data_IF_755118884392
#
_entry.id   IF_755118884392
#
_cell.length_a   1.000
_cell.length_b   1.000
_cell.length_c   1.000
_cell.angle_alpha   90.00
_cell.angle_beta   90.00
_cell.angle_gamma   90.00
#
_symmetry.space_group_name_H-M   'P 1'
#
loop_
_entity.id
_entity.type
_entity.pdbx_description
1 polymer ?
#
# COMPACT_ATOMS: atom_id res chain seq x y z
N UNK A 1 11.50 25.31 1.08
CA UNK A 1 10.69 25.85 1.07
C UNK A 1 9.97 24.30 1.46
N UNK A 2 8.97 24.45 2.68
CA UNK A 2 8.13 23.16 3.38
C UNK A 2 7.01 22.85 2.55
N UNK A 3 7.44 22.23 1.50
CA UNK A 3 6.53 21.85 0.64
C UNK A 3 5.59 20.40 0.75
N UNK A 4 5.92 19.36 1.78
CA UNK A 4 4.98 18.41 2.12
C UNK A 4 4.98 18.89 3.55
N UNK A 5 3.75 18.55 4.16
CA UNK A 5 3.26 18.02 5.56
C UNK A 5 3.45 16.20 5.77
N UNK A 6 3.44 15.83 6.96
CA UNK A 6 2.88 14.58 7.02
C UNK A 6 1.92 14.19 8.23
N UNK A 7 0.48 14.32 8.27
CA UNK A 7 0.00 14.16 9.60
C UNK A 7 0.84 12.46 10.35
N UNK A 8 0.64 12.50 11.60
CA UNK A 8 1.11 11.56 12.62
C UNK A 8 0.65 11.48 13.43
N UNK A 9 0.35 9.93 14.14
CA UNK A 9 -0.77 9.43 15.49
C UNK A 9 0.00 8.58 15.93
N UNK A 10 0.21 8.43 17.42
CA UNK A 10 1.36 7.51 18.16
C UNK A 10 -0.11 6.71 19.11
N UNK A 11 1.06 5.50 19.25
CA UNK A 11 0.10 4.28 20.04
C UNK A 11 0.87 3.70 21.24
N UNK A 12 0.19 3.85 22.34
CA UNK A 12 0.50 3.08 23.38
C UNK A 12 -0.07 2.48 24.08
N UNK A 13 0.11 1.24 24.77
CA UNK A 13 -1.33 0.04 25.44
C UNK A 13 -1.97 0.77 26.12
N UNK A 14 -1.68 1.95 26.87
CA UNK A 14 -2.41 2.93 27.98
C UNK A 14 -3.34 4.08 27.50
N UNK A 15 -2.61 4.46 26.38
CA UNK A 15 -3.59 5.88 25.63
C UNK A 15 -4.32 5.12 24.84
N UNK A 16 -4.06 3.64 23.74
CA UNK A 16 -4.50 3.61 22.64
C UNK A 16 -3.56 4.28 21.23
N UNK A 17 -4.47 5.10 20.19
CA UNK A 17 -4.22 5.61 19.21
C UNK A 17 -4.08 7.37 19.99
N UNK A 18 -3.70 7.87 19.88
CA UNK A 18 -3.03 9.59 20.32
C UNK A 18 -2.24 10.34 19.70
N UNK A 19 -2.49 11.65 20.12
CA UNK A 19 -1.67 12.89 19.84
C UNK A 19 -1.66 12.67 18.31
N UNK A 20 -2.85 12.82 17.65
CA UNK A 20 -3.23 12.97 16.20
C UNK A 20 -2.69 15.04 16.10
N UNK A 21 -1.52 14.98 14.65
CA UNK A 21 -1.13 16.10 14.33
C UNK A 21 -0.63 16.46 12.92
N UNK A 22 -0.49 17.09 12.65
CA UNK A 22 0.10 17.72 11.29
C UNK A 22 1.39 18.30 11.33
N UNK A 23 2.77 17.55 11.18
CA UNK A 23 4.28 18.48 11.47
C UNK A 23 4.70 18.48 9.98
N UNK A 24 5.61 19.06 9.80
CA UNK A 24 6.78 19.51 8.76
C UNK A 24 7.17 17.78 8.44
N UNK A 25 7.40 17.45 6.93
CA UNK A 25 7.98 16.39 6.71
C UNK A 25 9.72 16.62 7.10
N UNK A 26 9.87 15.60 8.01
CA UNK A 26 11.82 15.17 8.36
C UNK A 26 11.78 14.40 8.32
N UNK A 27 12.59 13.35 8.81
CA UNK A 27 13.42 12.10 9.38
C UNK A 27 12.43 12.08 10.56
N UNK A 28 12.07 10.70 10.43
CA UNK A 28 11.82 9.91 12.05
C UNK A 28 13.23 9.94 12.73
N UNK A 29 13.63 10.23 13.99
CA UNK A 29 14.89 10.01 14.78
C UNK A 29 14.28 8.60 15.53
N UNK A 30 14.74 7.48 14.95
CA UNK A 30 14.47 6.36 15.41
C UNK A 30 16.19 5.37 15.97
N UNK A 31 16.16 4.73 16.79
CA UNK A 31 16.62 3.66 17.61
C UNK A 31 17.25 2.72 16.79
N UNK A 32 18.70 2.58 15.90
CA UNK A 32 18.90 1.54 15.79
C UNK A 32 18.49 -0.39 15.82
N UNK A 33 18.59 -0.07 17.54
CA UNK A 33 17.89 -1.25 17.73
C UNK A 33 16.05 -1.52 17.83
N UNK A 34 15.30 -0.52 16.70
CA UNK A 34 14.14 -0.06 16.35
C UNK A 34 13.52 -1.73 16.36
N UNK A 35 12.83 -2.27 16.16
CA UNK A 35 11.71 -3.51 15.73
C UNK A 35 11.62 -3.75 14.12
N UNK A 36 11.19 -2.54 13.96
CA UNK A 36 10.91 -1.94 12.13
C UNK A 36 12.35 -2.71 11.50
N UNK A 37 12.89 -2.02 12.08
CA UNK A 37 14.26 -2.77 11.08
C UNK A 37 14.87 -3.90 11.18
N UNK A 38 14.26 -4.56 11.82
CA UNK A 38 14.80 -5.86 11.88
C UNK A 38 13.76 -7.17 11.98
N UNK A 39 12.53 -6.76 11.84
CA UNK A 39 11.38 -7.87 11.75
C UNK A 39 10.24 -7.27 10.71
N UNK A 40 9.81 -5.71 10.13
CA UNK A 40 9.60 -5.10 9.44
C UNK A 40 8.09 -5.53 9.96
N UNK A 41 7.84 -5.52 11.30
CA UNK A 41 6.01 -5.10 11.54
C UNK A 41 6.00 -3.80 11.51
N UNK A 42 5.21 -3.79 9.95
CA UNK A 42 4.48 -2.58 9.34
C UNK A 42 3.52 -2.79 8.24
N UNK A 43 2.65 -1.83 8.15
CA UNK A 43 1.56 -1.91 7.34
C UNK A 43 1.68 -0.58 6.43
N UNK A 44 1.01 -0.91 5.09
CA UNK A 44 1.05 0.35 4.35
C UNK A 44 -0.04 0.48 3.99
N UNK A 45 -1.00 1.72 3.17
CA UNK A 45 -2.18 1.52 2.35
C UNK A 45 -1.98 2.78 1.22
N UNK A 46 -2.19 2.78 -0.18
CA UNK A 46 -1.74 3.60 -1.03
C UNK A 46 -3.51 3.82 -1.63
N UNK A 47 -3.38 5.26 -1.67
CA UNK A 47 -4.76 5.87 -2.60
C UNK A 47 -4.70 7.31 -3.53
N UNK A 48 -5.26 7.69 -3.89
CA UNK A 48 -4.90 8.80 -4.54
C UNK A 48 -5.86 10.33 -4.47
N UNK A 49 -5.81 11.29 -4.35
CA UNK A 49 -6.48 12.55 -4.28
C UNK A 49 -6.51 13.25 -5.72
N UNK A 50 -7.67 13.38 -6.40
CA UNK A 50 -7.94 13.85 -7.91
C UNK A 50 -8.61 15.68 -7.87
N UNK A 51 -7.74 15.93 -9.12
CA UNK A 51 -8.76 17.69 -9.06
C UNK A 51 -9.16 17.18 -9.93
N UNK A 52 -10.99 17.32 -9.45
CA UNK A 52 -11.69 17.68 -11.27
C UNK A 52 -11.88 18.78 -11.84
N UNK A 53 -12.57 18.57 -12.86
CA UNK A 53 -12.76 20.24 -13.89
C UNK A 53 -13.21 20.95 -13.30
N UNK A 54 -14.34 20.76 -12.08
CA UNK A 54 -14.71 21.98 -11.33
C UNK A 54 -13.79 22.36 -10.11
N UNK A 55 -12.58 22.43 -9.95
CA UNK A 55 -11.45 22.17 -9.65
C UNK A 55 -12.05 21.93 -7.86
N UNK A 56 -12.27 20.82 -7.80
CA UNK A 56 -12.41 20.21 -6.50
C UNK A 56 -11.23 19.21 -6.07
N UNK A 57 -11.61 18.92 -5.16
CA UNK A 57 -10.47 17.31 -4.49
C UNK A 57 -11.32 16.51 -4.11
N UNK A 58 -11.24 15.25 -4.29
CA UNK A 58 -11.72 14.34 -4.60
C UNK A 58 -11.19 12.65 -4.46
N UNK A 59 -11.30 11.97 -2.89
CA UNK A 59 -10.85 10.82 -3.26
C UNK A 59 -11.70 9.52 -3.25
N UNK A 60 -10.81 8.65 -3.83
CA UNK A 60 -11.98 7.31 -4.34
C UNK A 60 -12.16 6.16 -2.91
N UNK A 61 -13.38 6.26 -2.46
CA UNK A 61 -13.37 4.89 -1.21
C UNK A 61 -12.35 5.08 -0.54
N UNK A 62 -12.22 5.46 0.22
CA UNK A 62 -10.64 5.93 1.37
C UNK A 62 -11.17 5.38 2.74
N UNK A 63 -12.91 4.97 2.64
CA UNK A 63 -12.80 4.00 3.68
C UNK A 63 -13.00 2.96 3.75
N UNK A 64 -12.61 1.99 2.23
CA UNK A 64 -12.47 0.70 2.03
C UNK A 64 -11.21 0.29 2.06
N UNK A 65 -10.26 1.25 2.54
CA UNK A 65 -8.38 1.88 2.28
C UNK A 65 -8.21 1.51 3.91
N UNK A 66 -9.38 2.21 4.44
CA UNK A 66 -9.06 2.16 5.74
C UNK A 66 -9.71 0.85 6.71
N UNK A 67 -10.41 0.12 5.84
CA UNK A 67 -11.04 -1.08 6.38
C UNK A 67 -9.52 -1.92 5.79
N UNK A 68 -9.25 -1.81 4.50
CA UNK A 68 -7.82 -3.37 4.26
C UNK A 68 -6.69 -2.87 5.42
N UNK A 69 -6.45 -1.02 5.77
CA UNK A 69 -5.64 -1.33 7.23
C UNK A 69 -5.82 -1.89 7.87
N UNK A 70 -7.17 -2.63 8.57
CA UNK A 70 -7.69 -2.60 9.90
C UNK A 70 -7.45 -4.73 9.63
N UNK A 71 -7.78 -4.93 8.90
CA UNK A 71 -7.39 -6.38 7.82
C UNK A 71 -5.66 -6.53 8.08
N UNK A 72 -5.13 -5.97 7.50
CA UNK A 72 -3.66 -5.68 7.51
C UNK A 72 -3.14 -6.02 8.66
N UNK A 73 -3.85 -4.71 9.70
CA UNK A 73 -3.63 -4.95 10.92
C UNK A 73 -3.54 -6.12 12.25
N UNK A 74 -4.72 -6.65 11.92
CA UNK A 74 -5.45 -7.66 12.26
C UNK A 74 -4.19 -9.30 12.41
N UNK A 75 -3.65 -8.97 10.92
CA UNK A 75 -3.09 -10.02 10.28
C UNK A 75 -1.55 -10.29 10.60
N UNK A 76 -0.83 -8.57 11.30
CA UNK A 76 0.23 -8.23 11.45
C UNK A 76 0.48 -7.87 13.16
N UNK A 77 -0.83 -8.10 14.32
CA UNK A 77 -1.11 -7.66 15.23
C UNK A 77 -0.59 -6.43 15.37
N UNK A 78 -1.01 -5.59 14.94
CA UNK A 78 -1.23 -4.42 15.03
C UNK A 78 -2.04 -3.84 15.44
N UNK A 79 -2.52 -2.70 16.53
CA UNK A 79 -3.64 -2.05 16.50
C UNK A 79 -4.21 -1.55 15.57
N UNK A 80 -5.57 -1.87 15.61
CA UNK A 80 -6.72 -1.37 14.53
C UNK A 80 -6.98 0.11 14.62
N UNK A 81 -6.78 0.84 13.66
CA UNK A 81 -6.75 2.28 13.96
C UNK A 81 -8.70 2.58 13.19
N UNK A 82 -9.10 2.79 13.99
CA UNK A 82 -10.51 3.40 13.82
C UNK A 82 -10.72 3.95 12.04
N UNK A 83 -11.66 3.03 11.25
CA UNK A 83 -11.99 3.64 9.68
C UNK A 83 -12.12 5.26 9.67
N UNK A 84 -12.92 5.74 10.42
CA UNK A 84 -13.63 7.17 10.27
C UNK A 84 -11.92 7.87 11.21
N UNK A 85 -11.34 7.50 11.88
CA UNK A 85 -10.04 8.28 11.99
C UNK A 85 -8.98 8.19 11.13
N UNK A 86 -8.58 6.98 10.17
CA UNK A 86 -8.09 7.08 9.18
C UNK A 86 -8.46 7.70 8.06
N UNK A 87 -9.45 7.69 7.70
CA UNK A 87 -10.63 8.86 6.42
C UNK A 87 -10.45 10.11 6.87
N UNK A 88 -10.27 10.66 8.16
CA UNK A 88 -10.20 11.59 8.80
C UNK A 88 -8.67 12.12 8.55
N UNK A 89 -8.01 11.91 8.92
CA UNK A 89 -6.06 11.75 8.81
C UNK A 89 -6.00 12.17 7.36
N UNK A 90 -5.96 11.32 6.42
CA UNK A 90 -5.92 11.55 5.22
C UNK A 90 -6.93 13.17 4.18
N UNK A 91 -7.65 13.17 4.72
CA UNK A 91 -8.90 14.31 4.73
C UNK A 91 -7.72 15.28 4.91
N UNK A 92 -7.45 15.60 6.39
CA UNK A 92 -6.79 16.66 7.05
C UNK A 92 -5.47 16.91 6.05
N UNK A 93 -4.85 15.90 6.02
CA UNK A 93 -3.50 16.37 5.19
C UNK A 93 -3.87 16.71 3.85
N UNK A 94 -5.14 16.31 3.36
CA UNK A 94 -4.94 16.64 1.79
C UNK A 94 -5.77 17.77 1.92
N UNK A 95 -6.45 18.39 2.38
CA UNK A 95 -6.97 19.64 2.46
C UNK A 95 -5.58 20.76 3.14
N UNK A 96 -4.69 20.56 3.51
CA UNK A 96 -3.25 21.38 4.36
C UNK A 96 -2.54 21.38 3.14
N UNK A 97 -2.56 20.42 2.24
CA UNK A 97 -1.42 20.06 1.17
C UNK A 97 -2.49 20.31 -0.42
N UNK A 98 -3.31 20.80 -0.57
CA UNK A 98 -4.67 20.21 -1.45
C UNK A 98 -3.50 21.50 -2.86
N UNK A 99 -2.95 22.25 -3.03
CA UNK A 99 -2.37 23.11 -3.76
C UNK A 99 -1.14 22.16 -4.41
N UNK A 100 -0.75 21.07 -3.84
CA UNK A 100 0.16 19.48 -4.41
C UNK A 100 -0.70 19.09 -4.93
N UNK A 101 -1.91 18.99 -5.39
CA UNK A 101 -2.97 18.15 -6.01
C UNK A 101 -2.62 18.49 -7.63
N UNK A 102 -1.88 17.71 -8.49
CA UNK A 102 -1.89 18.24 -9.30
C UNK A 102 -3.15 18.90 -10.61
N UNK A 103 -2.90 19.76 -11.41
CA UNK A 103 -3.95 20.03 -12.59
C UNK A 103 -3.68 19.84 -13.71
N UNK A 104 -2.65 19.12 -13.65
CA UNK A 104 -2.74 17.88 -15.16
C UNK A 104 -3.52 17.07 -15.20
N UNK A 105 -3.77 16.16 -16.35
CA UNK A 105 -4.35 15.44 -16.70
C UNK A 105 -3.38 13.93 -16.46
N UNK A 106 -4.76 12.98 -15.81
CA UNK A 106 -3.78 12.12 -15.52
C UNK A 106 -3.31 12.31 -14.42
N UNK A 107 -2.62 13.17 -14.18
CA UNK A 107 -1.63 13.56 -12.51
C UNK A 107 -2.74 13.13 -11.02
N UNK A 108 -1.95 12.85 -10.26
CA UNK A 108 -2.89 12.74 -9.08
C UNK A 108 -1.51 12.94 -7.93
N UNK A 109 -2.28 13.68 -7.04
CA UNK A 109 -1.50 13.37 -5.18
C UNK A 109 -2.26 11.87 -5.00
N UNK A 110 -0.46 11.13 -5.24
CA UNK A 110 -0.50 9.89 -4.40
C UNK A 110 -0.40 9.96 -2.51
N UNK A 111 -0.84 9.40 -1.98
CA UNK A 111 -1.62 9.06 -0.96
C UNK A 111 -0.69 8.09 0.41
N UNK A 112 0.19 8.30 0.84
CA UNK A 112 1.05 6.53 1.59
C UNK A 112 0.51 6.95 3.27
N UNK A 113 -0.72 6.30 3.34
CA UNK A 113 -0.75 6.24 5.09
C UNK A 113 0.27 4.90 5.34
N UNK A 114 0.71 4.63 6.61
CA UNK A 114 1.14 3.33 7.10
C UNK A 114 1.41 3.54 8.57
N UNK A 115 1.95 2.03 9.07
CA UNK A 115 2.10 1.83 10.71
C UNK A 115 3.07 1.04 10.95
N UNK A 116 4.32 1.84 11.80
CA UNK A 116 5.37 0.77 11.57
C UNK A 116 5.31 1.08 13.45
N UNK A 117 5.92 -0.42 13.85
CA UNK A 117 6.35 -1.06 15.34
C UNK A 117 7.30 0.12 15.24
N UNK A 118 7.70 0.51 16.85
CA UNK A 118 8.69 1.54 17.16
C UNK A 118 9.46 1.12 18.51
N UNK A 119 8.98 -0.24 19.09
CA UNK A 119 9.77 -0.80 20.39
C UNK A 119 11.35 -0.97 19.87
N UNK A 120 11.30 -0.73 21.17
CA UNK A 120 13.06 -0.99 20.94
C UNK A 120 13.82 -2.35 21.54
N UNK A 121 14.27 -3.36 20.59
CA UNK A 121 14.58 -4.61 21.04
C UNK A 121 14.87 -5.58 20.09
N UNK A 122 16.06 -6.45 20.22
CA UNK A 122 16.36 -7.46 18.90
C UNK A 122 15.57 -8.76 19.02
N UNK A 123 14.44 -8.44 19.89
CA UNK A 123 13.53 -10.17 20.41
C UNK A 123 12.38 -9.94 19.43
N UNK A 124 11.93 -11.19 18.83
CA UNK A 124 10.89 -11.05 17.93
C UNK A 124 9.60 -11.32 18.86
N UNK A 125 8.71 -10.50 18.54
CA UNK A 125 7.70 -10.00 19.53
C UNK A 125 6.85 -9.12 18.87
N UNK A 126 5.53 -9.07 19.45
CA UNK A 126 4.17 -7.88 18.70
C UNK A 126 4.84 -6.89 19.28
N UNK A 127 5.00 -5.64 18.87
CA UNK A 127 5.52 -4.38 19.27
C UNK A 127 4.24 -3.74 20.10
N UNK A 128 4.40 -3.48 20.99
CA UNK A 128 3.80 -2.28 21.98
C UNK A 128 3.33 -0.87 21.67
N UNK A 129 4.24 -0.58 21.21
CA UNK A 129 4.10 0.90 20.54
C UNK A 129 4.13 0.78 19.10
N UNK A 130 3.69 2.04 18.50
CA UNK A 130 3.34 2.49 17.20
C UNK A 130 3.12 3.46 16.44
N UNK A 131 3.63 3.89 15.30
CA UNK A 131 3.64 4.99 14.92
C UNK A 131 2.79 5.04 13.44
N UNK A 132 1.94 5.61 13.30
CA UNK A 132 0.83 5.70 12.23
C UNK A 132 1.12 7.21 11.41
N UNK A 133 1.48 7.15 10.41
CA UNK A 133 1.72 8.44 9.87
C UNK A 133 1.08 8.23 7.87
N UNK A 134 0.71 9.43 8.01
CA UNK A 134 0.58 9.59 6.17
C UNK A 134 1.60 11.01 5.31
N UNK A 135 1.43 10.32 4.43
CA UNK A 135 2.49 11.33 3.57
C UNK A 135 1.61 10.95 1.99
N UNK A 136 2.25 12.55 1.50
CA UNK A 136 1.49 12.62 0.10
C UNK A 136 3.13 13.01 -1.00
N UNK A 137 2.75 12.53 -2.01
CA UNK A 137 3.66 12.99 -3.34
C UNK A 137 2.92 12.94 -4.70
N UNK A 138 3.16 13.88 -5.37
CA UNK A 138 2.75 14.22 -6.92
C UNK A 138 2.95 13.36 -7.48
N UNK A 139 2.42 12.47 -8.25
CA UNK A 139 2.55 11.21 -9.10
C UNK A 139 1.75 11.84 -10.66
N UNK A 140 2.33 11.37 -11.56
CA UNK A 140 2.02 11.48 -12.82
C UNK A 140 1.48 9.96 -13.27
N UNK A 141 0.95 9.58 -14.36
CA UNK A 141 -0.20 8.28 -15.06
C UNK A 141 1.65 7.03 -14.66
N UNK A 142 0.86 5.94 -14.02
CA UNK A 142 2.01 4.96 -13.53
C UNK A 142 2.47 4.66 -15.14
N UNK A 143 2.42 4.19 -15.77
CA UNK A 143 3.02 3.87 -17.12
C UNK A 143 3.19 4.75 -18.10
N UNK A 144 4.37 5.54 -18.33
CA UNK A 144 4.66 6.74 -19.90
C UNK A 144 4.05 6.14 -20.76
N UNK A 145 3.82 5.33 -21.18
CA UNK A 145 3.35 4.58 -22.20
C UNK A 145 1.48 4.81 -22.72
N UNK A 146 0.96 5.26 -21.17
CA UNK A 146 -0.28 5.50 -20.53
C UNK A 146 -0.96 3.77 -21.05
N UNK A 147 -2.16 3.66 -22.17
CA UNK A 147 -2.65 2.77 -22.12
C UNK A 147 -2.12 1.85 -23.34
N UNK A 148 -0.69 1.78 -23.41
CA UNK A 148 0.12 0.86 -25.06
C UNK A 148 0.35 0.16 -24.14
N UNK A 149 0.03 -1.67 -24.64
CA UNK A 149 0.43 -3.12 -23.96
C UNK A 149 1.79 -2.90 -23.92
N UNK A 150 1.98 -3.87 -22.37
CA UNK A 150 3.50 -3.90 -21.80
C UNK A 150 3.22 -5.51 -21.80
N UNK A 151 5.24 -5.75 -22.18
CA UNK A 151 5.04 -7.12 -21.97
C UNK A 151 5.39 -7.72 -20.52
N UNK A 152 4.83 -8.51 -19.85
CA UNK A 152 4.75 -9.60 -18.45
C UNK A 152 5.46 -10.61 -19.13
N UNK A 153 6.24 -11.09 -17.72
CA UNK A 153 7.47 -11.88 -17.70
C UNK A 153 6.01 -12.89 -16.51
N UNK A 154 5.95 -14.24 -16.93
CA UNK A 154 5.32 -15.39 -15.90
C UNK A 154 6.55 -15.76 -15.74
N UNK A 155 6.34 -15.87 -13.81
CA UNK A 155 7.39 -15.70 -12.94
C UNK A 155 7.06 -17.49 -12.72
N UNK A 156 7.57 -18.36 -13.02
CA UNK A 156 7.78 -19.90 -12.48
C UNK A 156 8.85 -20.17 -11.47
N UNK A 157 9.72 -19.32 -11.11
CA UNK A 157 10.73 -20.12 -10.17
C UNK A 157 10.21 -19.37 -8.67
N UNK A 158 10.44 -18.11 -8.64
CA UNK A 158 9.37 -17.48 -7.49
C UNK A 158 8.31 -17.33 -6.89
N UNK A 159 7.68 -17.44 -6.12
CA UNK A 159 6.04 -16.67 -5.49
C UNK A 159 6.26 -15.68 -5.22
N UNK A 160 5.37 -15.15 -4.59
CA UNK A 160 4.80 -13.54 -4.12
C UNK A 160 4.30 -14.06 -2.43
N UNK A 161 3.38 -15.15 -3.06
CA UNK A 161 2.72 -15.67 -2.01
C UNK A 161 2.35 -17.05 -1.74
N UNK A 162 1.67 -17.43 -0.62
CA UNK A 162 1.06 -18.81 -0.19
C UNK A 162 0.39 -19.19 0.87
N UNK A 163 -0.40 -19.78 0.91
CA UNK A 163 -0.87 -19.91 1.80
C UNK A 163 -1.22 -20.07 3.23
N UNK A 164 -1.53 -19.50 4.12
CA UNK A 164 -1.10 -18.84 5.41
C UNK A 164 0.10 -17.68 5.31
N UNK A 165 0.49 -17.45 4.68
CA UNK A 165 1.54 -16.44 4.59
C UNK A 165 0.62 -15.08 4.98
N UNK A 166 1.19 -14.03 4.25
CA UNK A 166 0.82 -12.64 4.06
C UNK A 166 0.28 -11.97 2.78
N UNK A 167 0.18 -13.06 2.20
CA UNK A 167 -0.08 -12.49 0.68
C UNK A 167 -1.06 -11.04 0.57
N UNK A 168 -2.28 -11.62 1.51
CA UNK A 168 -3.54 -10.95 1.58
C UNK A 168 -3.17 -9.39 2.29
N UNK A 169 -2.46 -9.37 2.87
CA UNK A 169 -1.66 -8.07 3.72
C UNK A 169 -1.07 -7.23 3.18
N UNK A 170 -1.06 -5.98 3.39
CA UNK A 170 -0.27 -4.90 2.35
C UNK A 170 0.58 -4.68 3.90
N UNK A 171 1.90 -5.06 3.79
CA UNK A 171 2.93 -5.26 4.41
C UNK A 171 3.86 -5.42 3.72
N UNK A 172 5.53 -5.29 3.65
CA UNK A 172 6.56 -4.40 3.57
C UNK A 172 7.29 -6.21 3.13
N UNK A 173 7.11 -7.16 3.62
CA UNK A 173 7.87 -8.18 3.32
C UNK A 173 7.73 -8.88 1.99
N UNK A 174 6.16 -8.62 1.88
CA UNK A 174 5.35 -9.13 0.21
C UNK A 174 6.27 -8.37 -0.66
N UNK A 175 6.48 -7.13 -0.45
CA UNK A 175 7.21 -6.38 -1.42
C UNK A 175 8.85 -6.64 -2.01
N UNK A 176 9.15 -6.37 -0.35
CA UNK A 176 10.94 -7.00 -0.29
C UNK A 176 11.25 -8.29 -1.34
N UNK A 177 10.16 -9.60 -0.77
CA UNK A 177 9.96 -10.43 -1.61
C UNK A 177 9.83 -10.82 -3.45
N UNK A 178 9.43 -9.73 -4.14
CA UNK A 178 9.21 -9.18 -4.87
C UNK A 178 9.92 -8.93 -6.41
N UNK A 179 11.53 -8.27 -4.98
CA UNK A 179 12.23 -7.23 -5.51
C UNK A 179 13.09 -8.24 -6.81
N UNK A 180 13.49 -9.21 -6.31
CA UNK A 180 14.49 -10.28 -7.19
C UNK A 180 13.73 -10.76 -8.67
N UNK A 181 12.50 -11.24 -8.61
CA UNK A 181 11.81 -11.65 -9.54
C UNK A 181 11.72 -10.27 -10.83
N UNK A 182 11.17 -9.19 -10.15
CA UNK A 182 11.08 -7.79 -10.76
C UNK A 182 12.49 -7.40 -11.13
N UNK A 183 13.28 -7.59 -10.92
CA UNK A 183 14.78 -7.28 -11.18
C UNK A 183 15.24 -7.99 -12.73
N UNK A 184 14.94 -9.22 -12.47
CA UNK A 184 15.12 -10.04 -13.39
C UNK A 184 14.18 -9.79 -14.26
N UNK A 185 13.16 -9.54 -14.11
CA UNK A 185 11.79 -9.48 -15.76
C UNK A 185 12.50 -7.87 -16.15
N UNK A 186 12.94 -6.92 -15.60
CA UNK A 186 13.44 -6.37 -16.11
C UNK A 186 14.07 -5.99 -16.64
N UNK A 187 15.72 -6.51 -16.26
CA UNK A 187 16.81 -7.19 -17.11
C UNK A 187 16.19 -7.52 -18.51
N UNK A 188 15.75 -7.98 -18.83
CA UNK A 188 14.67 -9.04 -19.99
C UNK A 188 13.84 -7.98 -20.81
N UNK A 189 13.49 -7.13 -20.62
CA UNK A 189 12.79 -5.81 -21.11
C UNK A 189 11.04 -6.35 -20.45
N UNK A 190 10.79 -7.25 -19.75
CA UNK A 190 9.32 -6.95 -19.43
C UNK A 190 9.66 -6.32 -18.04
N UNK A 191 7.84 -5.65 -18.42
CA UNK A 191 7.41 -4.28 -17.26
C UNK A 191 6.98 -4.91 -16.35
N UNK A 192 6.87 -6.40 -15.87
CA UNK A 192 6.21 -6.67 -14.86
C UNK A 192 6.17 -8.14 -14.48
N UNK A 193 6.11 -9.04 -13.47
CA UNK A 193 6.44 -10.27 -12.98
C UNK A 193 4.68 -10.96 -13.11
N UNK A 194 4.11 -11.55 -13.76
CA UNK A 194 2.90 -12.26 -13.78
C UNK A 194 3.19 -13.68 -12.62
N UNK A 195 2.35 -13.80 -11.59
CA UNK A 195 2.69 -14.47 -10.05
C UNK A 195 1.58 -15.48 -10.56
N UNK A 196 2.03 -16.56 -10.46
CA UNK A 196 1.49 -17.81 -10.25
C UNK A 196 1.48 -18.30 -8.84
N UNK A 197 0.51 -18.94 -8.18
CA UNK A 197 -0.10 -19.52 -7.34
C UNK A 197 1.64 -20.47 -6.53
N UNK A 198 1.46 -20.00 -4.91
CA UNK A 198 2.57 -20.58 -4.36
C UNK A 198 3.07 -22.67 -4.09
N UNK A 199 1.71 -22.91 -4.76
CA UNK A 199 1.43 -24.47 -4.47
C UNK A 199 1.90 -25.40 -5.64
N UNK A 200 0.76 -25.17 -6.46
CA UNK A 200 0.92 -25.58 -8.23
C UNK A 200 1.88 -24.89 -9.19
N UNK A 201 1.87 -23.81 -8.73
CA UNK A 201 2.19 -23.05 -9.90
C UNK A 201 1.87 -22.81 -11.25
N UNK A 202 0.53 -22.74 -11.17
CA UNK A 202 -0.43 -23.06 -12.19
C UNK A 202 -1.17 -22.21 -12.72
N UNK A 203 -1.93 -21.47 -11.40
CA UNK A 203 -2.93 -20.59 -11.49
C UNK A 203 -2.35 -19.57 -11.36
N UNK A 204 -3.40 -18.29 -12.10
CA UNK A 204 -2.57 -16.71 -11.83
C UNK A 204 -3.09 -16.17 -10.98
N UNK A 205 -2.37 -15.17 -10.17
CA UNK A 205 -2.86 -14.84 -8.91
C UNK A 205 -3.10 -13.22 -8.98
N UNK A 206 -1.79 -12.70 -9.09
CA UNK A 206 -1.41 -11.63 -9.20
C UNK A 206 -0.47 -10.70 -10.38
N UNK A 207 -0.42 -9.74 -10.93
CA UNK A 207 0.57 -8.78 -11.99
C UNK A 207 1.71 -8.09 -11.31
N UNK A 208 2.78 -8.08 -10.81
CA UNK A 208 3.81 -6.72 -10.05
C UNK A 208 2.99 -6.56 -8.45
N UNK A 209 2.44 -5.61 -8.25
CA UNK A 209 2.28 -5.13 -7.26
C UNK A 209 0.44 -5.07 -7.39
N UNK A 210 -0.09 -5.71 -8.42
CA UNK A 210 -1.43 -5.29 -9.02
C UNK A 210 -1.85 -6.38 -9.22
N UNK A 211 -3.83 -6.38 -9.01
CA UNK A 211 -4.64 -7.42 -9.45
C UNK A 211 -4.57 -7.22 -10.75
N UNK A 212 -5.00 -8.73 -11.81
CA UNK A 212 -5.69 -8.61 -13.00
C UNK A 212 -6.61 -8.96 -13.37
N UNK A 213 -7.05 -9.00 -14.58
CA UNK A 213 -8.80 -9.01 -15.04
C UNK A 213 -7.94 -9.76 -16.86
N UNK A 214 -8.48 -10.91 -16.84
CA UNK A 214 -8.73 -11.35 -18.36
C UNK A 214 -9.63 -11.48 -18.96
N UNK A 215 -9.80 -10.93 -20.36
CA UNK A 215 -10.94 -11.02 -20.79
C UNK A 215 -11.50 -12.10 -21.76
N UNK A 216 -11.71 -13.38 -22.11
CA UNK A 216 -12.20 -14.59 -22.71
C UNK A 216 -13.35 -14.87 -23.44
N UNK A 217 -13.29 -14.69 -24.49
CA UNK A 217 -15.27 -14.83 -25.39
C UNK A 217 -15.66 -14.12 -24.58
N UNK A 218 -15.76 -12.22 -24.30
CA UNK A 218 -16.46 -11.93 -23.89
C UNK A 218 -16.81 -11.92 -21.88
N UNK A 219 -16.20 -13.00 -21.30
CA UNK A 219 -16.77 -12.71 -20.08
C UNK A 219 -15.03 -12.10 -19.32
N UNK A 220 -15.00 -11.76 -18.04
CA UNK A 220 -14.17 -11.07 -17.52
C UNK A 220 -13.76 -12.00 -16.48
N UNK A 221 -12.51 -12.46 -16.45
CA UNK A 221 -12.18 -13.75 -15.15
C UNK A 221 -10.81 -12.68 -13.99
N UNK A 222 -11.03 -13.16 -12.83
CA UNK A 222 -9.71 -12.85 -11.68
C UNK A 222 -9.85 -13.40 -11.10
N UNK A 223 -8.58 -13.64 -10.14
CA UNK A 223 -8.36 -14.42 -9.66
C UNK A 223 -8.93 -14.23 -8.21
N UNK A 224 -9.50 -15.38 -7.32
CA UNK A 224 -10.28 -14.90 -5.93
C UNK A 224 -9.48 -14.57 -5.17
N UNK A 225 -10.26 -13.73 -3.88
CA UNK A 225 -9.16 -13.22 -2.77
C UNK A 225 -9.28 -14.42 -1.93
N UNK A 226 -8.56 -15.41 -1.60
CA UNK A 226 -8.84 -16.69 -0.87
C UNK A 226 -7.51 -16.62 0.14
N UNK A 227 -7.24 -15.42 0.69
CA UNK A 227 -5.72 -15.66 1.21
C UNK A 227 -4.30 -15.24 0.55
N UNK A 228 -4.09 -15.51 -0.72
CA UNK A 228 -2.83 -14.83 -1.33
C UNK A 228 -3.14 -13.79 -2.13
N UNK A 229 -4.01 -13.54 -2.57
CA UNK A 229 -4.39 -12.28 -3.18
C UNK A 229 -4.65 -10.94 -2.63
N UNK A 230 -4.09 -9.77 -2.88
CA UNK A 230 -4.78 -8.76 -2.19
C UNK A 230 -6.04 -7.94 -2.43
N UNK A 231 -7.13 -8.07 -1.70
CA UNK A 231 -8.08 -7.30 -1.89
C UNK A 231 -8.15 -5.78 -2.73
N UNK A 232 -7.84 -5.75 -4.08
CA UNK A 232 -7.56 -4.69 -4.57
C UNK A 232 -8.64 -3.74 -4.33
N UNK A 233 -8.76 -2.16 -3.84
CA UNK A 233 -10.26 -1.49 -3.64
C UNK A 233 -10.79 -1.15 -5.56
N UNK A 234 -9.75 -1.23 -6.28
CA UNK A 234 -10.29 -1.11 -7.62
C UNK A 234 -10.87 -2.09 -8.36
N UNK A 235 -10.51 -3.16 -7.83
CA UNK A 235 -10.85 -4.70 -8.40
C UNK A 235 -11.95 -4.96 -7.74
N UNK A 236 -12.57 -4.56 -6.28
CA UNK A 236 -14.08 -4.69 -5.72
C UNK A 236 -14.57 -3.80 -6.71
N UNK A 237 -14.60 -2.57 -6.97
CA UNK A 237 -15.38 -1.48 -7.95
C UNK A 237 -15.34 -1.84 -9.03
N UNK A 238 -14.66 -2.94 -10.10
CA UNK A 238 -14.99 -3.29 -11.83
C UNK A 238 -15.82 -4.30 -11.21
N UNK A 239 -15.94 -4.84 -9.95
CA UNK A 239 -16.88 -6.10 -9.68
C UNK A 239 -18.41 -5.98 -9.93
#
# INVERSE_FOLDING_TARGET
SDVYKRQVMDYAPDKGWHDARIVPYQPFPLDPACVIFHYAQEIFEGLKAYRTADNTIQLFRPDCNGQRMQDSADRMCIPKIPVEDFVQAVKTLVEVDKDWVPHSDGASLYIRPFVFATDVGMGVHASRNYTFCVICAPSGAYYAEGIDPVRIYVEDEYIRAAPGLTGFTKCGGNYAASIKAGEMAEQQGFAQVLWLDGVEKKYVEEVGSMNIMFKIDGKIYTAPTVGTVLPGVTRRSCI
#
